data_IF_391516187529
#
_entry.id   IF_391516187529
#
_cell.length_a   1.000
_cell.length_b   1.000
_cell.length_c   1.000
_cell.angle_alpha   90.00
_cell.angle_beta   90.00
_cell.angle_gamma   90.00
#
_symmetry.space_group_name_H-M   'P 1'
#
loop_
_entity.id
_entity.type
_entity.pdbx_description
1 polymer ?
#
# COMPACT_ATOMS: atom_id res chain seq x y z
N UNK A 1 2.90 -22.63 4.66
CA UNK A 1 1.72 -22.08 3.96
C UNK A 1 2.26 -21.97 2.21
N UNK A 2 2.40 -22.84 1.55
CA UNK A 2 2.75 -22.66 -0.08
C UNK A 2 2.19 -21.48 -1.00
N UNK A 3 2.71 -20.12 -0.98
CA UNK A 3 2.48 -19.30 -2.37
C UNK A 3 2.51 -19.63 -2.89
N UNK A 4 1.67 -19.16 -3.69
CA UNK A 4 1.71 -19.52 -5.81
C UNK A 4 1.87 -18.24 -6.18
N UNK A 5 1.64 -17.27 -5.93
CA UNK A 5 1.69 -15.90 -6.85
C UNK A 5 1.78 -14.54 -5.67
N UNK A 6 2.45 -13.78 -5.61
CA UNK A 6 2.15 -12.03 -5.23
C UNK A 6 1.59 -11.40 -5.99
N UNK A 7 0.70 -10.88 -5.60
CA UNK A 7 -0.13 -9.70 -6.63
C UNK A 7 0.63 -8.66 -6.67
N UNK A 8 1.87 -8.26 -7.59
CA UNK A 8 2.69 -7.29 -6.94
C UNK A 8 3.35 -7.01 -8.53
N UNK A 9 4.03 -5.47 -8.63
CA UNK A 9 4.54 -5.67 -9.72
C UNK A 9 6.15 -6.31 -9.55
N UNK A 10 6.68 -6.59 -8.07
CA UNK A 10 7.96 -7.37 -8.26
C UNK A 10 7.99 -7.88 -7.17
N UNK A 11 8.65 -9.18 -7.43
CA UNK A 11 8.84 -10.48 -6.15
C UNK A 11 9.01 -9.71 -4.54
N UNK A 12 8.13 -10.42 -3.49
CA UNK A 12 8.55 -10.25 -2.26
C UNK A 12 9.69 -10.77 -2.38
N UNK A 13 10.20 -10.07 -1.02
CA UNK A 13 11.94 -9.90 -0.49
C UNK A 13 11.58 -11.32 0.16
N UNK A 14 10.79 -11.38 1.44
CA UNK A 14 10.22 -12.53 1.79
C UNK A 14 10.02 -14.06 1.23
N UNK A 15 9.42 -14.12 0.02
CA UNK A 15 9.65 -15.25 -1.01
C UNK A 15 10.02 -15.02 -2.68
N UNK A 16 11.45 -14.74 -2.57
CA UNK A 16 11.73 -14.74 -3.61
C UNK A 16 12.08 -15.61 -5.06
N UNK A 17 11.47 -16.47 -4.53
CA UNK A 17 11.22 -17.73 -5.55
C UNK A 17 9.78 -17.46 -5.77
N UNK A 18 9.20 -16.90 -5.22
CA UNK A 18 7.33 -16.77 -5.79
C UNK A 18 7.47 -15.47 -6.79
N UNK A 19 6.55 -15.99 -8.05
CA UNK A 19 6.49 -14.83 -9.03
C UNK A 19 5.80 -13.94 -8.69
N UNK A 20 5.88 -12.68 -9.29
CA UNK A 20 4.59 -11.60 -9.14
C UNK A 20 3.80 -12.01 -10.51
N UNK A 21 3.00 -11.29 -10.02
CA UNK A 21 1.83 -11.02 -11.25
C UNK A 21 2.13 -10.86 -12.54
N UNK A 22 2.93 -10.05 -12.30
CA UNK A 22 3.33 -9.18 -13.79
C UNK A 22 4.36 -10.13 -14.51
N UNK A 23 5.35 -10.61 -13.51
CA UNK A 23 5.79 -11.70 -13.98
C UNK A 23 5.45 -12.91 -14.83
N UNK A 24 4.18 -13.41 -14.53
CA UNK A 24 3.34 -14.28 -15.20
C UNK A 24 2.77 -13.77 -16.47
N UNK A 25 2.56 -12.46 -17.03
CA UNK A 25 1.95 -11.77 -17.33
C UNK A 25 0.95 -10.98 -17.52
N UNK A 26 0.02 -11.27 -15.94
CA UNK A 26 -1.25 -10.67 -15.32
C UNK A 26 -0.65 -9.01 -14.85
N UNK A 27 -1.26 -8.07 -15.63
CA UNK A 27 -1.30 -6.77 -15.28
C UNK A 27 -2.02 -6.75 -14.30
N UNK A 28 -1.95 -7.35 -13.35
CA UNK A 28 -3.32 -6.79 -12.36
C UNK A 28 -2.27 -7.21 -11.11
N UNK A 29 -2.31 -5.64 -10.00
CA UNK A 29 -1.82 -5.37 -8.77
C UNK A 29 -2.73 -5.55 -7.58
N UNK A 30 -2.66 -6.11 -6.90
CA UNK A 30 -3.67 -5.39 -5.60
C UNK A 30 -2.75 -5.27 -3.83
N UNK A 31 -2.43 -3.84 -4.19
CA UNK A 31 -1.90 -3.24 -3.38
C UNK A 31 -2.65 -2.94 -2.09
N UNK A 32 -2.11 -3.75 -1.01
CA UNK A 32 -3.15 -3.43 0.19
C UNK A 32 -2.40 -2.67 1.15
N UNK A 33 -3.51 -1.23 1.43
CA UNK A 33 -2.73 0.07 2.21
C UNK A 33 -3.36 0.04 3.13
N UNK A 34 -2.91 0.37 4.27
CA UNK A 34 -3.47 1.23 5.51
C UNK A 34 -3.31 2.92 5.19
N UNK A 35 -4.38 3.50 5.79
CA UNK A 35 -4.39 4.98 6.00
C UNK A 35 -4.88 5.94 7.46
N UNK A 36 -4.17 6.81 7.59
CA UNK A 36 -4.25 7.62 8.76
C UNK A 36 -5.59 8.53 7.97
N UNK A 37 -6.62 8.90 8.47
CA UNK A 37 -7.15 9.69 7.68
C UNK A 37 -7.55 11.32 8.80
N UNK A 38 -7.34 12.81 8.67
CA UNK A 38 -7.96 13.51 9.51
C UNK A 38 -8.99 14.29 8.82
N UNK A 39 -9.62 15.04 9.75
CA UNK A 39 -10.68 15.84 9.09
C UNK A 39 -10.03 16.74 8.27
N UNK A 40 -11.47 17.12 7.38
CA UNK A 40 -11.12 18.44 6.21
C UNK A 40 -10.82 19.35 7.14
N UNK A 41 -10.08 20.48 6.50
CA UNK A 41 -9.67 21.76 6.99
C UNK A 41 -8.29 21.85 8.23
N UNK A 42 -8.05 20.59 8.16
CA UNK A 42 -6.48 20.57 10.10
C UNK A 42 -6.13 21.44 8.64
N UNK A 43 -5.17 22.57 9.29
CA UNK A 43 -4.14 23.20 9.34
C UNK A 43 -2.47 22.38 8.96
N UNK A 44 -2.06 22.83 7.48
CA UNK A 44 -1.05 21.78 7.16
C UNK A 44 0.13 21.28 8.02
N UNK A 45 0.81 22.32 9.43
CA UNK A 45 1.54 22.32 9.82
C UNK A 45 1.06 21.82 11.01
N UNK A 46 0.08 21.10 11.17
CA UNK A 46 -0.56 19.78 12.48
C UNK A 46 -0.81 18.63 11.52
N UNK A 47 -1.05 18.65 10.73
CA UNK A 47 -0.71 17.17 9.44
C UNK A 47 0.46 16.86 9.46
N UNK A 48 1.49 17.85 9.25
CA UNK A 48 2.86 17.61 9.24
C UNK A 48 3.62 16.67 10.40
N UNK A 49 3.32 17.42 11.73
CA UNK A 49 3.85 16.69 13.44
C UNK A 49 3.50 15.54 13.25
N UNK A 50 2.02 15.04 12.90
CA UNK A 50 1.17 13.85 12.75
C UNK A 50 1.94 12.67 11.53
N UNK A 51 2.04 13.44 10.59
CA UNK A 51 2.83 12.43 9.23
C UNK A 51 4.41 12.08 10.27
N UNK A 52 5.09 13.21 11.12
CA UNK A 52 6.52 12.99 11.20
C UNK A 52 6.56 12.27 12.60
N UNK A 53 5.42 11.96 13.43
CA UNK A 53 5.64 11.45 14.68
C UNK A 53 4.83 9.81 13.87
N UNK A 54 4.26 9.74 13.19
CA UNK A 54 4.37 8.38 12.49
C UNK A 54 5.39 7.73 11.81
N UNK A 55 5.79 8.61 11.44
CA UNK A 55 6.61 8.27 10.83
C UNK A 55 8.11 7.51 11.37
N UNK A 56 8.59 8.48 12.73
CA UNK A 56 9.29 7.94 13.33
C UNK A 56 8.72 6.59 14.37
N UNK A 57 7.42 6.79 14.37
CA UNK A 57 7.38 5.02 14.95
C UNK A 57 7.43 4.01 14.26
N UNK A 58 7.26 4.27 12.87
CA UNK A 58 7.42 3.68 11.48
C UNK A 58 8.92 2.76 11.62
N UNK A 59 10.01 3.64 11.94
CA UNK A 59 11.47 3.58 12.04
C UNK A 59 11.44 2.82 13.59
N UNK A 60 10.58 2.67 13.99
CA UNK A 60 11.11 1.37 15.39
C UNK A 60 11.69 0.64 15.12
N UNK A 61 12.19 -0.52 16.03
CA UNK A 61 12.34 -1.86 15.95
C UNK A 61 11.15 -2.39 16.40
N UNK A 62 10.33 -2.29 17.22
CA UNK A 62 8.89 -3.24 17.16
C UNK A 62 8.09 -2.81 15.93
N UNK A 63 8.00 -1.83 15.34
CA UNK A 63 7.42 -1.75 14.21
C UNK A 63 7.69 -2.78 13.09
N UNK A 64 9.45 -2.50 12.47
CA UNK A 64 9.63 -3.09 11.88
C UNK A 64 9.79 -4.18 12.31
N UNK A 65 9.79 -5.69 13.05
CA UNK A 65 9.30 -6.25 13.45
C UNK A 65 8.22 -7.00 12.82
N UNK A 66 7.09 -5.94 13.66
CA UNK A 66 5.90 -6.45 12.90
C UNK A 66 5.83 -6.45 11.64
N UNK A 67 6.36 -5.38 10.64
CA UNK A 67 6.10 -5.42 9.40
C UNK A 67 6.54 -6.64 8.64
N UNK A 68 7.78 -7.01 9.07
CA UNK A 68 8.38 -8.07 8.74
C UNK A 68 7.61 -9.36 8.80
N UNK A 69 6.82 -9.53 10.15
CA UNK A 69 6.19 -11.02 10.21
C UNK A 69 5.10 -11.09 9.45
N UNK A 70 4.40 -9.75 9.72
CA UNK A 70 3.08 -9.68 8.83
C UNK A 70 3.20 -9.76 7.28
N UNK A 71 4.94 -9.42 6.52
CA UNK A 71 5.05 -9.44 5.23
C UNK A 71 4.83 -8.25 4.02
N UNK A 72 4.76 -6.65 4.87
CA UNK A 72 4.54 -5.50 4.50
C UNK A 72 6.00 -5.04 3.98
N UNK A 73 5.52 -4.52 2.49
CA UNK A 73 6.49 -4.40 1.22
C UNK A 73 7.08 -2.90 2.50
N UNK A 74 8.72 -3.01 1.98
CA UNK A 74 9.81 -2.52 2.66
C UNK A 74 9.59 -0.88 2.48
N UNK A 75 8.96 -0.35 1.27
CA UNK A 75 8.58 0.63 1.01
C UNK A 75 7.34 1.24 1.17
N UNK A 76 6.29 0.98 2.26
CA UNK A 76 4.77 1.02 3.03
C UNK A 76 4.58 2.22 3.70
N UNK A 77 5.72 2.93 3.30
CA UNK A 77 5.24 4.31 4.63
C UNK A 77 5.22 5.38 2.73
N UNK A 78 4.21 6.15 2.79
CA UNK A 78 3.62 7.00 1.95
C UNK A 78 3.04 8.33 2.85
N UNK A 79 3.84 9.24 2.32
CA UNK A 79 3.63 10.59 3.49
C UNK A 79 2.75 11.80 2.83
N UNK A 80 2.29 12.58 2.99
CA UNK A 80 0.85 13.48 3.01
C UNK A 80 0.69 14.15 2.25
N UNK A 81 1.67 13.91 1.33
CA UNK A 81 2.33 14.50 -0.28
C UNK A 81 1.98 13.80 -1.13
N UNK A 82 2.21 12.40 -1.15
CA UNK A 82 2.41 11.05 -1.79
C UNK A 82 1.01 10.07 -1.99
N UNK A 83 0.55 10.17 -0.59
CA UNK A 83 -0.93 9.51 -0.66
C UNK A 83 -2.04 9.87 -0.88
N UNK A 84 -2.37 11.22 -0.88
CA UNK A 84 -3.54 11.60 -1.84
C UNK A 84 -3.81 10.69 -2.98
N UNK A 85 -2.83 11.23 -4.24
CA UNK A 85 -2.48 11.30 -5.63
C UNK A 85 -2.47 9.65 -5.56
N UNK A 86 -1.98 9.71 -4.72
CA UNK A 86 -2.08 7.62 -5.04
C UNK A 86 -2.94 7.11 -4.99
N UNK A 87 -3.83 7.27 -3.52
CA UNK A 87 -5.31 6.61 -3.36
C UNK A 87 -6.16 7.30 -4.21
N UNK A 88 -6.14 8.44 -4.92
CA UNK A 88 -7.14 8.89 -5.89
C UNK A 88 -7.03 7.80 -7.30
N UNK A 89 -5.67 7.11 -7.55
CA UNK A 89 -5.38 6.28 -9.01
C UNK A 89 -5.78 5.03 -8.55
N UNK A 90 -5.53 4.73 -7.74
CA UNK A 90 -5.91 3.46 -6.40
C UNK A 90 -7.58 3.37 -6.69
N UNK A 91 -8.13 4.31 -6.19
CA UNK A 91 -9.55 4.26 -6.57
C UNK A 91 -10.51 4.73 -7.65
N UNK A 92 -9.74 5.24 -9.17
CA UNK A 92 -9.94 4.90 -10.14
C UNK A 92 -9.62 3.22 -10.83
N UNK A 93 -8.69 2.93 -10.13
CA UNK A 93 -8.70 1.67 -10.13
C UNK A 93 -9.76 0.47 -10.33
N UNK A 94 -9.97 0.68 -9.18
CA UNK A 94 -11.19 -0.36 -8.52
C UNK A 94 -12.42 0.27 -9.07
N UNK A 95 -12.62 1.61 -9.30
CA UNK A 95 -13.75 1.41 -10.33
C UNK A 95 -13.80 1.11 -11.66
N UNK A 96 -12.87 1.26 -11.97
CA UNK A 96 -12.79 -0.16 -13.27
C UNK A 96 -12.97 -0.99 -13.31
N UNK A 97 -12.55 -1.78 -12.30
CA UNK A 97 -12.35 -3.51 -11.80
C UNK A 97 -14.28 -3.64 -11.71
N UNK A 98 -14.80 -2.73 -10.75
CA UNK A 98 -16.08 -2.65 -10.28
C UNK A 98 -17.32 -2.11 -12.05
N UNK A 99 -16.48 -1.62 -12.73
CA UNK A 99 -17.46 -1.68 -13.81
C UNK A 99 -17.26 -2.46 -14.83
N UNK A 100 -16.41 -3.17 -15.20
CA UNK A 100 -16.36 -4.25 -16.18
C UNK A 100 -16.86 -5.65 -15.63
N UNK A 101 -16.72 -5.68 -14.39
CA UNK A 101 -17.31 -6.84 -13.68
C UNK A 101 -18.90 -7.02 -13.45
N UNK A 102 -19.32 -5.63 -13.69
CA UNK A 102 -20.42 -5.53 -13.64
C UNK A 102 -20.75 -5.11 -12.23
N UNK A 103 -20.38 -4.97 -11.62
CA UNK A 103 -20.43 -4.39 -9.68
C UNK A 103 -20.86 -3.14 -9.69
N UNK A 104 -20.61 -1.91 -10.63
CA UNK A 104 -21.19 -0.89 -10.56
C UNK A 104 -21.42 -0.48 -12.04
N UNK A 105 -22.48 0.82 -12.29
CA UNK A 105 -22.82 0.92 -13.97
C UNK A 105 -21.79 2.58 -14.50
#
# INVERSE_FOLDING_TARGET
MRPLIIFAHQRHPAFPDIPSSTELGFNITLPQFRSIVAKAGIPPDRIKVLAEAFKKALETQEYKKFAEEWYFAPDSYMGPDKFPPWVASEMETMRNFMKTFGMAK
#
